data_IF_377205281988
#
_entry.id   IF_377205281988
#
_cell.length_a   1.000
_cell.length_b   1.000
_cell.length_c   1.000
_cell.angle_alpha   90.00
_cell.angle_beta   90.00
_cell.angle_gamma   90.00
#
_symmetry.space_group_name_H-M   'P 1'
#
loop_
_entity.id
_entity.type
_entity.pdbx_description
1 polymer ?
#
# COMPACT_ATOMS: atom_id res chain seq x y z
N UNK A 1 23.39 3.95 8.05
CA UNK A 1 22.98 2.76 8.39
C UNK A 1 22.80 2.24 7.21
N UNK A 2 23.51 0.75 7.16
CA UNK A 2 24.06 0.00 6.03
C UNK A 2 23.30 -0.42 4.93
N UNK A 3 23.09 0.29 3.43
CA UNK A 3 22.94 0.22 2.74
C UNK A 3 22.43 -1.45 2.37
N UNK A 4 21.90 -2.54 2.45
CA UNK A 4 21.48 -3.49 2.01
C UNK A 4 21.30 -4.27 0.70
N UNK A 5 22.34 -5.21 -0.04
CA UNK A 5 21.81 -5.33 -0.89
C UNK A 5 21.01 -6.43 -0.92
N UNK A 6 19.98 -6.77 -1.50
CA UNK A 6 19.18 -7.81 -1.84
C UNK A 6 19.20 -8.05 -3.10
N UNK A 7 20.00 -9.18 -3.90
CA UNK A 7 20.48 -9.16 -5.43
C UNK A 7 20.58 -7.79 -5.88
N UNK A 8 19.62 -7.60 -7.46
CA UNK A 8 19.44 -6.15 -8.40
C UNK A 8 19.11 -5.15 -7.44
N UNK A 9 18.69 -5.53 -5.87
CA UNK A 9 17.88 -4.40 -5.05
C UNK A 9 18.80 -3.51 -4.36
N UNK A 10 18.77 -2.19 -4.86
CA UNK A 10 19.30 -1.62 -3.15
C UNK A 10 18.17 -1.03 -2.45
N UNK A 11 18.58 -1.22 -0.98
CA UNK A 11 17.57 -0.85 -0.20
C UNK A 11 17.60 0.45 0.71
N UNK A 12 16.83 0.94 0.99
CA UNK A 12 17.26 2.56 1.27
C UNK A 12 15.64 2.57 2.73
N UNK A 13 16.32 3.39 3.58
CA UNK A 13 15.02 3.71 4.59
C UNK A 13 15.17 5.10 4.81
N UNK A 14 14.86 5.85 3.83
CA UNK A 14 14.64 7.31 3.91
C UNK A 14 13.83 7.89 5.23
N UNK A 15 14.34 8.95 5.93
CA UNK A 15 13.79 9.38 6.87
C UNK A 15 12.71 10.96 6.17
N UNK A 16 11.70 10.80 7.43
CA UNK A 16 10.72 12.23 7.19
C UNK A 16 9.55 11.62 7.30
N UNK A 17 8.86 13.23 7.18
CA UNK A 17 7.45 13.50 7.89
C UNK A 17 6.92 12.41 6.26
N UNK A 18 5.34 11.97 6.71
CA UNK A 18 4.73 11.42 5.64
C UNK A 18 4.30 11.61 4.34
N UNK A 19 4.34 13.60 4.24
CA UNK A 19 4.52 14.20 3.69
C UNK A 19 5.61 14.23 2.73
N UNK A 20 6.71 14.08 3.55
CA UNK A 20 8.08 14.43 2.55
C UNK A 20 8.10 12.96 1.57
N UNK A 21 7.78 11.71 2.19
CA UNK A 21 7.69 10.11 2.26
C UNK A 21 7.09 10.13 0.89
N UNK A 22 6.00 10.64 0.52
CA UNK A 22 4.74 10.74 -0.29
C UNK A 22 5.18 11.73 -1.67
N UNK A 23 6.46 12.70 -1.25
CA UNK A 23 7.16 13.65 -2.51
C UNK A 23 7.50 13.00 -3.70
N UNK A 24 7.68 13.36 -5.15
CA UNK A 24 7.76 12.56 -6.02
C UNK A 24 9.31 12.38 -5.95
N UNK A 25 9.69 11.31 -5.94
CA UNK A 25 11.11 10.82 -6.24
C UNK A 25 11.67 11.30 -7.97
N UNK A 26 12.50 11.60 -7.36
CA UNK A 26 14.07 11.85 -9.28
C UNK A 26 13.52 10.97 -9.83
N UNK A 27 14.06 10.70 -11.26
CA UNK A 27 14.38 9.41 -12.35
C UNK A 27 14.81 8.27 -11.59
N UNK A 28 14.16 7.37 -12.23
CA UNK A 28 14.14 6.00 -12.04
C UNK A 28 15.06 5.39 -12.35
N UNK A 29 16.09 5.36 -12.08
CA UNK A 29 17.41 4.65 -13.06
C UNK A 29 17.96 3.24 -12.54
N UNK A 30 17.63 2.74 -11.55
CA UNK A 30 17.89 1.39 -11.16
C UNK A 30 16.73 0.52 -10.08
N UNK A 31 16.92 -0.24 -9.64
CA UNK A 31 15.39 -0.87 -8.97
C UNK A 31 15.77 -0.20 -7.42
N UNK A 32 15.01 -0.14 -6.54
CA UNK A 32 15.02 0.50 -5.08
C UNK A 32 13.89 0.00 -4.60
N UNK A 33 13.93 -0.31 -3.18
CA UNK A 33 13.38 -0.72 -2.23
C UNK A 33 13.18 0.62 -1.21
N UNK A 34 12.66 1.21 -1.14
CA UNK A 34 12.10 2.48 0.30
C UNK A 34 11.42 1.39 1.16
N UNK A 35 11.84 1.60 2.44
CA UNK A 35 10.87 1.43 3.76
C UNK A 35 10.67 2.26 4.60
N UNK A 36 9.59 2.43 4.54
CA UNK A 36 9.15 3.91 5.03
C UNK A 36 8.57 3.74 6.43
N UNK A 37 8.71 4.58 7.47
CA UNK A 37 8.59 5.00 8.89
C UNK A 37 7.79 5.80 8.97
N UNK A 38 6.19 5.57 9.43
CA UNK A 38 5.20 5.95 9.75
C UNK A 38 5.41 6.71 11.10
N UNK A 39 6.04 8.08 11.52
CA UNK A 39 5.97 8.89 13.36
C UNK A 39 5.14 9.00 13.85
N UNK A 40 3.72 9.30 13.14
CA UNK A 40 2.66 9.82 13.53
C UNK A 40 1.57 9.25 12.52
N UNK A 41 0.49 9.04 13.15
CA UNK A 41 -1.06 9.31 12.72
C UNK A 41 -1.14 10.21 11.41
N UNK A 42 -1.44 9.75 10.44
CA UNK A 42 -1.45 10.25 9.02
C UNK A 42 -2.66 9.77 8.13
N UNK A 43 -3.72 10.45 8.04
CA UNK A 43 -4.51 10.42 6.82
C UNK A 43 -3.95 10.22 5.24
N UNK A 44 -3.47 9.36 4.87
CA UNK A 44 -3.36 10.46 3.58
C UNK A 44 -4.13 9.85 2.12
N UNK A 45 -4.86 10.69 1.54
CA UNK A 45 -5.59 10.98 0.34
C UNK A 45 -5.11 10.65 -1.13
N UNK A 46 -5.99 9.88 -1.62
CA UNK A 46 -5.53 9.95 -3.30
C UNK A 46 -5.45 10.98 -3.92
N UNK A 47 -5.30 11.40 -4.94
CA UNK A 47 -4.83 12.34 -5.92
C UNK A 47 -5.87 13.19 -6.20
N UNK A 48 -7.11 11.69 -6.68
CA UNK A 48 -8.19 12.72 -7.43
C UNK A 48 -9.46 13.04 -5.89
N UNK A 49 -9.05 12.69 -4.49
CA UNK A 49 -9.73 12.82 -3.46
C UNK A 49 -9.85 14.20 -3.01
N UNK A 50 -10.74 15.07 -3.75
CA UNK A 50 -10.71 16.55 -3.83
C UNK A 50 -12.02 17.02 -2.82
N UNK A 51 -12.15 18.12 -2.16
CA UNK A 51 -12.91 18.03 -1.51
C UNK A 51 -13.49 17.16 -0.32
N UNK A 52 -13.13 16.12 0.30
CA UNK A 52 -13.28 15.39 1.28
C UNK A 52 -12.83 16.12 2.61
N UNK A 53 -13.73 15.95 3.28
CA UNK A 53 -14.06 16.63 4.75
C UNK A 53 -13.32 15.21 5.77
N UNK A 54 -12.58 15.72 6.45
CA UNK A 54 -11.72 14.96 7.67
C UNK A 54 -11.92 15.68 8.79
N UNK A 55 -12.09 15.03 9.74
CA UNK A 55 -12.58 14.89 11.06
C UNK A 55 -11.23 15.51 11.73
N UNK A 56 -11.45 16.58 12.69
CA UNK A 56 -9.75 17.33 13.24
C UNK A 56 -9.42 16.50 14.20
N UNK A 57 -7.93 16.46 13.99
CA UNK A 57 -7.29 15.87 14.98
C UNK A 57 -6.03 14.81 14.51
N UNK A 58 -5.94 14.79 12.99
CA UNK A 58 -4.96 14.28 12.40
C UNK A 58 -4.20 14.67 11.34
N UNK A 59 -3.61 14.29 10.89
CA UNK A 59 -2.37 15.23 10.02
C UNK A 59 -3.36 14.44 8.59
N UNK A 60 -3.33 15.30 7.94
CA UNK A 60 -3.68 14.98 6.43
C UNK A 60 -2.73 15.68 5.49
N UNK A 61 -2.57 14.22 4.63
CA UNK A 61 -1.28 14.19 3.66
C UNK A 61 -2.24 13.86 2.20
N UNK A 62 -1.60 14.52 0.56
CA UNK A 62 -2.29 14.07 -0.16
C UNK A 62 -1.31 13.01 -1.14
N UNK A 63 -1.55 11.85 -1.61
CA UNK A 63 -0.34 11.44 -2.48
C UNK A 63 -0.55 11.32 -4.01
N UNK A 64 0.48 11.46 -4.59
CA UNK A 64 0.33 11.08 -6.02
C UNK A 64 -0.12 10.14 -6.95
N UNK A 65 -0.53 9.20 -6.08
CA UNK A 65 -1.17 8.29 -6.64
C UNK A 65 -2.75 8.31 -6.30
N UNK A 66 -3.52 7.63 -7.49
CA UNK A 66 -5.46 7.53 -7.09
C UNK A 66 -5.29 6.13 -6.08
N UNK A 67 -6.64 6.50 -5.88
CA UNK A 67 -7.40 5.70 -5.08
C UNK A 67 -8.05 6.35 -3.41
N UNK A 68 -8.72 5.72 -2.82
CA UNK A 68 -9.48 6.22 -1.85
C UNK A 68 -8.25 6.53 -0.33
N UNK A 69 -8.71 6.93 0.46
CA UNK A 69 -7.92 7.32 1.89
C UNK A 69 -7.12 5.90 2.35
N UNK A 70 -6.36 6.29 3.11
CA UNK A 70 -4.95 4.99 3.32
C UNK A 70 -4.94 5.76 5.08
N UNK A 71 -5.24 5.30 6.22
CA UNK A 71 -4.64 5.66 7.65
C UNK A 71 -3.20 4.83 7.70
N UNK A 72 -2.21 5.04 7.84
CA UNK A 72 -1.11 5.12 8.27
C UNK A 72 -1.09 5.59 9.62
N UNK A 73 -0.21 4.46 10.69
CA UNK A 73 -0.34 4.51 12.28
C UNK A 73 1.24 4.03 11.93
N UNK A 74 1.66 4.55 13.32
CA UNK A 74 3.46 3.83 13.73
C UNK A 74 2.93 2.63 14.33
N UNK A 75 3.74 1.97 13.56
CA UNK A 75 2.91 0.02 14.04
C UNK A 75 1.77 -0.78 13.34
N UNK A 76 0.92 0.37 12.98
CA UNK A 76 0.10 0.08 11.94
C UNK A 76 -0.12 -0.26 10.97
N UNK A 77 0.96 -0.49 9.99
CA UNK A 77 1.39 -0.83 8.41
C UNK A 77 2.80 -1.23 8.32
N UNK A 78 3.37 -2.14 7.38
CA UNK A 78 4.46 -1.82 6.54
C UNK A 78 4.12 -1.68 5.39
N UNK A 79 5.26 -0.21 5.52
CA UNK A 79 4.47 0.71 4.24
C UNK A 79 6.15 0.12 2.96
N UNK A 80 6.05 0.21 2.28
CA UNK A 80 7.42 -0.59 1.46
C UNK A 80 6.90 0.78 -0.41
N UNK A 81 7.85 1.38 -0.54
CA UNK A 81 7.83 1.56 -2.25
C UNK A 81 8.73 0.93 -2.78
N UNK A 82 8.29 0.37 -3.88
CA UNK A 82 9.11 -0.30 -5.00
C UNK A 82 9.41 0.06 -6.12
N UNK A 83 10.38 0.67 -6.74
CA UNK A 83 10.66 1.46 -7.82
C UNK A 83 11.66 0.62 -9.14
N UNK A 84 10.64 0.44 -9.85
CA UNK A 84 11.09 -0.31 -11.58
C UNK A 84 11.61 0.84 -12.40
N UNK A 85 13.23 0.94 -12.89
CA UNK A 85 12.80 1.84 -14.18
C UNK A 85 12.31 1.16 -15.49
N UNK A 86 11.99 1.93 -16.03
CA UNK A 86 11.71 2.02 -18.13
C UNK A 86 12.53 0.64 -18.66
N UNK A 87 12.14 -0.03 -19.08
CA UNK A 87 12.89 -0.69 -19.75
C UNK A 87 13.38 -2.14 -19.06
N UNK A 88 12.91 -2.04 -17.89
CA UNK A 88 13.69 -2.99 -16.51
C UNK A 88 12.41 -4.57 -17.12
N UNK A 89 13.25 -5.86 -16.79
CA UNK A 89 12.46 -6.72 -17.29
C UNK A 89 11.15 -6.89 -16.15
N UNK A 90 11.05 -6.75 -15.72
CA UNK A 90 10.01 -6.64 -14.76
C UNK A 90 9.27 -4.85 -14.85
N UNK A 91 9.17 -4.86 -16.03
CA UNK A 91 8.37 -3.54 -16.33
C UNK A 91 7.67 -3.97 -17.24
N UNK A 92 6.04 -3.74 -17.20
CA UNK A 92 4.75 -4.15 -18.08
C UNK A 92 4.08 -2.83 -18.24
N UNK A 93 3.92 -3.04 -19.69
CA UNK A 93 3.11 -1.68 -20.45
C UNK A 93 1.78 -1.78 -19.97
N UNK A 94 0.60 -2.40 -19.55
CA UNK A 94 -0.21 -2.76 -19.05
C UNK A 94 0.07 -2.66 -17.61
N UNK A 95 -1.43 -1.58 -17.22
CA UNK A 95 -0.92 -1.07 -15.95
C UNK A 95 -1.91 -2.25 -15.04
N UNK A 96 -2.74 -2.61 -14.94
CA UNK A 96 -3.30 -3.73 -14.45
C UNK A 96 -2.76 -4.66 -14.27
N UNK A 97 -1.65 -5.50 -15.11
CA UNK A 97 -1.30 -6.69 -15.24
C UNK A 97 0.25 -6.25 -14.43
N UNK A 98 1.10 -4.60 -14.39
CA UNK A 98 2.20 -4.02 -13.60
C UNK A 98 2.07 -5.05 -12.63
N UNK A 99 1.41 -4.56 -11.41
CA UNK A 99 1.37 -5.49 -10.17
C UNK A 99 1.05 -6.62 -9.77
N UNK A 100 0.93 -7.36 -10.75
CA UNK A 100 0.60 -8.46 -10.12
C UNK A 100 1.91 -9.62 -9.72
N UNK A 101 3.33 -9.25 -10.55
CA UNK A 101 4.64 -9.65 -9.77
C UNK A 101 4.99 -9.06 -8.47
N UNK A 102 4.36 -7.99 -8.71
CA UNK A 102 4.48 -7.37 -7.04
C UNK A 102 3.48 -7.60 -5.91
N UNK A 103 2.34 -8.42 -6.17
CA UNK A 103 1.65 -9.07 -5.30
C UNK A 103 1.75 -10.52 -5.35
N UNK A 104 2.65 -11.33 -6.38
CA UNK A 104 3.47 -12.66 -5.87
C UNK A 104 4.26 -12.83 -4.83
N UNK A 105 4.78 -11.78 -4.95
CA UNK A 105 6.00 -11.54 -3.78
C UNK A 105 5.80 -11.29 -2.55
N UNK A 106 4.66 -10.86 -2.28
CA UNK A 106 4.12 -10.52 -1.17
C UNK A 106 3.27 -11.43 -0.67
N UNK A 107 2.58 -12.31 -1.79
CA UNK A 107 1.70 -13.83 -1.06
C UNK A 107 2.89 -14.91 -1.04
N UNK A 108 3.78 -15.25 -1.80
CA UNK A 108 5.46 -15.79 -1.44
C UNK A 108 5.59 -15.44 0.00
N UNK A 109 5.99 -14.30 0.26
CA UNK A 109 6.53 -13.94 1.78
C UNK A 109 5.16 -13.94 3.08
N UNK A 110 3.91 -14.05 2.57
CA UNK A 110 2.77 -14.46 3.43
C UNK A 110 2.94 -16.09 3.82
N UNK A 111 2.83 -16.63 2.70
CA UNK A 111 3.29 -18.17 2.64
C UNK A 111 4.84 -18.79 3.65
N UNK A 112 5.73 -18.06 3.59
CA UNK A 112 6.35 -18.29 4.22
C UNK A 112 6.31 -17.84 5.87
N UNK A 113 5.25 -16.83 6.09
CA UNK A 113 5.10 -17.33 7.67
C UNK A 113 3.84 -17.83 7.50
N UNK A 114 3.42 -18.57 7.08
CA UNK A 114 2.42 -20.10 7.31
C UNK A 114 1.01 -18.87 7.24
N UNK A 115 0.86 -17.90 6.30
CA UNK A 115 -0.51 -17.32 6.03
C UNK A 115 -0.90 -17.57 4.24
N UNK A 116 -1.64 -18.06 4.28
CA UNK A 116 -2.67 -18.23 2.96
C UNK A 116 -3.11 -17.18 2.64
N UNK A 117 -2.34 -16.43 1.31
CA UNK A 117 -2.82 -15.24 0.87
C UNK A 117 -2.92 -15.57 -0.89
N UNK A 118 -4.12 -14.83 -1.60
CA UNK A 118 -4.40 -14.59 -2.53
C UNK A 118 -4.16 -13.23 -3.28
N UNK A 119 -3.35 -13.53 -4.87
CA UNK A 119 -3.47 -12.10 -4.99
C UNK A 119 -4.74 -12.08 -6.26
N UNK A 120 -5.32 -11.07 -5.78
CA UNK A 120 -5.96 -10.42 -6.76
C UNK A 120 -5.69 -9.58 -8.42
N UNK A 121 -6.01 -10.65 -9.56
CA UNK A 121 -5.90 -10.43 -10.42
C UNK A 121 -6.90 -10.23 -12.10
N UNK A 122 -8.07 -9.99 -11.29
CA UNK A 122 -9.07 -9.32 -12.02
C UNK A 122 -9.38 -7.88 -12.31
N UNK A 123 -10.02 -7.50 -12.47
CA UNK A 123 -10.74 -6.07 -12.66
C UNK A 123 -10.60 -4.94 -11.54
N UNK A 124 -10.56 -3.85 -11.15
CA UNK A 124 -10.69 -3.27 -10.14
C UNK A 124 -12.28 -3.84 -9.79
N UNK A 125 -12.32 -4.04 -8.62
CA UNK A 125 -13.45 -4.23 -7.66
C UNK A 125 -13.56 -3.19 -7.03
N UNK A 126 -14.33 -2.13 -7.31
CA UNK A 126 -14.06 -0.30 -6.42
C UNK A 126 -15.02 -0.62 -4.81
N UNK A 127 -15.54 -1.72 -4.68
CA UNK A 127 -16.94 -1.44 -3.48
C UNK A 127 -17.24 -0.36 -3.35
N UNK A 128 -18.54 -0.24 -2.71
CA UNK A 128 -19.15 0.50 -2.03
C UNK A 128 -18.30 1.86 -1.60
N UNK A 129 -17.77 1.75 -0.59
CA UNK A 129 -16.68 2.83 0.02
C UNK A 129 -15.32 3.18 -1.03
N UNK A 130 -15.15 2.26 -2.12
CA UNK A 130 -13.60 2.59 -2.60
C UNK A 130 -13.30 3.81 -2.82
N UNK A 131 -14.51 4.24 -3.36
CA UNK A 131 -14.17 5.65 -3.61
C UNK A 131 -13.68 6.92 -2.10
N UNK A 132 -13.85 6.17 -1.27
CA UNK A 132 -13.32 7.13 0.27
C UNK A 132 -12.34 6.18 0.30
N UNK A 133 -12.31 5.45 0.65
CA UNK A 133 -12.05 4.36 1.43
C UNK A 133 -10.56 3.43 1.01
N UNK A 134 -9.05 3.51 0.57
CA UNK A 134 -8.42 2.64 -0.58
C UNK A 134 -8.67 1.30 -0.06
N UNK A 135 -8.74 0.43 1.50
CA UNK A 135 -9.07 -0.68 1.07
C UNK A 135 -10.99 -1.35 1.60
N UNK A 136 -11.63 -0.45 0.94
CA UNK A 136 -12.66 -0.64 0.48
C UNK A 136 -13.22 -1.36 -0.75
N UNK A 137 -11.80 -1.73 -1.85
CA UNK A 137 -11.99 -1.82 -2.92
C UNK A 137 -11.07 -3.04 -2.80
N UNK A 138 -10.57 -3.70 -4.25
CA UNK A 138 -9.48 -4.48 -4.60
C UNK A 138 -9.23 -4.10 -5.60
N UNK A 139 -7.61 -4.05 -6.23
CA UNK A 139 -7.56 -3.96 -7.19
C UNK A 139 -6.14 -4.76 -8.03
N UNK A 140 -5.90 -4.93 -9.13
CA UNK A 140 -5.30 -5.82 -9.71
C UNK A 140 -3.90 -5.72 -8.87
N UNK A 141 -3.77 -6.93 -8.35
CA UNK A 141 -1.89 -6.99 -7.55
C UNK A 141 -1.87 -7.17 -6.00
N UNK A 142 -3.62 -6.22 -5.57
CA UNK A 142 -3.60 -6.48 -4.62
C UNK A 142 -3.72 -7.83 -3.49
N UNK A 143 -3.49 -8.02 -2.70
CA UNK A 143 -3.34 -9.30 -1.79
C UNK A 143 -4.39 -9.35 -0.58
N UNK A 144 -5.06 -10.53 -0.46
CA UNK A 144 -6.31 -10.84 0.31
C UNK A 144 -5.87 -11.97 1.00
N UNK A 145 -6.27 -11.73 2.05
CA UNK A 145 -6.00 -13.02 3.13
C UNK A 145 -7.17 -13.10 3.78
N UNK A 146 -7.91 -14.46 3.65
CA UNK A 146 -9.25 -14.88 4.05
C UNK A 146 -10.64 -14.19 3.70
N UNK A 147 -10.21 -13.79 2.12
CA UNK A 147 -10.63 -12.95 1.45
C UNK A 147 -10.78 -11.50 1.91
N UNK A 148 -10.28 -11.28 2.81
CA UNK A 148 -9.96 -9.73 3.10
C UNK A 148 -8.60 -9.06 2.88
N UNK A 149 -8.97 -8.01 2.00
CA UNK A 149 -7.68 -6.95 1.40
C UNK A 149 -6.72 -6.63 2.59
N UNK A 150 -5.62 -6.76 2.69
CA UNK A 150 -4.81 -7.12 3.49
C UNK A 150 -3.01 -6.27 3.07
N UNK A 151 -2.84 -6.50 2.17
CA UNK A 151 -2.08 -5.63 1.40
C UNK A 151 -2.85 -5.04 0.12
N UNK A 152 -2.63 -3.75 0.18
CA UNK A 152 -3.03 -2.60 -1.05
C UNK A 152 -1.45 -2.21 -2.04
N UNK A 153 -1.75 -2.53 -3.36
CA UNK A 153 -0.70 -1.91 -4.05
C UNK A 153 -1.26 -0.36 -4.93
N UNK A 154 -0.93 0.55 -4.84
CA UNK A 154 -0.61 2.12 -5.36
C UNK A 154 0.72 2.14 -6.54
N UNK A 155 0.45 2.79 -8.10
CA UNK A 155 1.26 3.01 -8.81
C UNK A 155 1.43 4.24 -9.30
N UNK A 156 2.17 4.87 -9.54
CA UNK A 156 2.44 6.04 -10.11
C UNK A 156 3.52 5.99 -11.33
N UNK A 157 3.72 6.08 -12.35
CA UNK A 157 4.32 6.02 -13.70
C UNK A 157 4.57 7.49 -14.30
N UNK A 158 6.31 7.51 -14.85
CA UNK A 158 7.01 8.56 -15.72
C UNK A 158 7.34 7.96 -16.67
N UNK A 159 8.20 9.19 -17.19
CA UNK A 159 9.38 8.54 -18.49
C UNK A 159 10.26 7.65 -18.06
N UNK A 160 10.59 7.68 -16.60
CA UNK A 160 11.53 7.53 -16.21
C UNK A 160 11.63 5.59 -15.64
N UNK A 161 10.39 5.27 -14.93
CA UNK A 161 9.97 4.13 -14.60
C UNK A 161 8.68 3.99 -13.71
N UNK A 162 8.40 3.14 -12.94
CA UNK A 162 7.15 3.03 -12.10
C UNK A 162 7.47 2.58 -10.53
N UNK A 163 6.83 3.71 -9.90
CA UNK A 163 6.90 3.68 -8.13
C UNK A 163 6.04 2.87 -8.01
N UNK A 164 5.91 2.08 -7.04
CA UNK A 164 4.60 0.66 -6.45
C UNK A 164 4.38 1.22 -5.34
N UNK A 165 3.51 1.49 -4.40
CA UNK A 165 3.85 1.59 -2.95
C UNK A 165 2.58 1.18 -2.49
N UNK A 166 3.10 -0.10 -1.73
CA UNK A 166 2.59 -1.29 -0.66
C UNK A 166 2.15 -0.66 0.23
N UNK A 167 1.30 -0.97 0.85
CA UNK A 167 0.54 -1.07 2.59
C UNK A 167 -0.11 -2.64 2.90
N UNK A 168 1.36 -3.02 3.86
CA UNK A 168 0.60 -3.92 4.00
C UNK A 168 -0.01 -3.96 5.58
N UNK A 169 -1.07 -4.07 5.91
CA UNK A 169 -2.02 -3.28 7.24
C UNK A 169 -1.46 -5.06 8.11
N UNK A 170 -1.07 -4.29 9.41
CA UNK A 170 -0.86 -4.61 10.54
C UNK A 170 -1.71 -4.23 11.66
N UNK A 171 -2.68 -3.04 11.91
CA UNK A 171 -3.83 -2.63 12.03
C UNK A 171 -4.35 -2.12 11.49
N UNK A 172 -6.04 -2.54 11.76
CA UNK A 172 -6.93 -1.90 11.10
C UNK A 172 -8.50 -1.48 11.59
N UNK A 173 -8.75 -0.66 11.35
CA UNK A 173 -10.09 -0.43 12.37
C UNK A 173 -11.34 0.42 10.94
N UNK A 174 -12.04 -0.62 10.05
CA UNK A 174 -13.12 0.70 9.70
C UNK A 174 -13.43 1.38 10.09
N UNK A 175 -14.06 1.60 11.56
CA UNK A 175 -15.39 2.07 12.00
C UNK A 175 -14.20 3.09 12.73
N UNK A 176 -12.99 3.61 12.09
CA UNK A 176 -12.35 4.51 12.48
C UNK A 176 -12.12 5.42 11.10
N UNK A 177 -12.01 4.46 9.96
CA UNK A 177 -11.79 5.54 8.73
C UNK A 177 -13.47 5.94 8.70
N UNK A 178 -14.32 5.57 9.30
CA UNK A 178 -15.66 5.74 9.02
C UNK A 178 -16.00 7.29 9.80
N UNK A 179 -15.47 6.91 10.89
CA UNK A 179 -15.39 8.39 11.87
C UNK A 179 -14.60 9.18 11.42
N UNK A 180 -12.99 8.96 11.17
CA UNK A 180 -12.45 10.21 10.17
C UNK A 180 -12.83 10.92 8.51
N UNK A 181 -13.86 10.17 8.14
CA UNK A 181 -14.27 10.49 6.62
C UNK A 181 -15.83 10.83 6.43
N UNK A 182 -16.06 10.73 7.78
CA UNK A 182 -17.71 11.02 8.02
C UNK A 182 -18.62 10.20 7.28
N UNK A 183 -18.29 9.13 6.93
CA UNK A 183 -19.05 7.76 6.11
C UNK A 183 -20.29 7.71 6.69
N UNK A 184 -21.42 7.77 5.50
CA UNK A 184 -23.10 7.61 6.24
C UNK A 184 -23.38 6.39 5.19
N UNK A 185 -24.37 5.64 5.35
CA UNK A 185 -24.61 5.20 7.22
C UNK A 185 -23.50 4.68 8.00
N UNK A 186 -23.46 5.21 9.29
CA UNK A 186 -21.89 4.60 10.33
C UNK A 186 -22.00 3.30 10.08
N UNK A 187 -22.87 2.57 10.62
CA UNK A 187 -23.00 1.09 10.70
C UNK A 187 -22.88 0.25 9.57
N UNK A 188 -23.63 0.40 8.58
CA UNK A 188 -23.23 -0.18 7.46
C UNK A 188 -21.64 -0.09 6.58
N UNK A 189 -21.27 1.45 6.89
CA UNK A 189 -20.25 1.74 6.51
C UNK A 189 -19.15 0.90 6.90
N UNK A 190 -19.48 0.50 9.02
CA UNK A 190 -18.41 0.28 9.70
C UNK A 190 -18.13 -1.37 9.07
N UNK A 191 -19.04 -1.59 9.19
CA UNK A 191 -19.52 -3.24 9.02
C UNK A 191 -19.00 -3.51 7.45
N UNK A 192 -19.19 -3.05 6.79
CA UNK A 192 -18.55 -3.18 5.24
C UNK A 192 -16.71 -3.39 5.21
N UNK A 193 -16.29 -2.09 6.16
CA UNK A 193 -14.83 -1.88 5.71
C UNK A 193 -14.27 -2.96 6.57
N UNK A 194 -14.89 -3.34 8.43
CA UNK A 194 -14.51 -4.36 8.70
C UNK A 194 -14.12 -5.74 7.94
N UNK A 195 -15.30 -6.21 7.04
CA UNK A 195 -15.69 -7.42 6.38
C UNK A 195 -14.87 -7.42 5.02
N UNK A 196 -14.15 -6.06 4.26
CA UNK A 196 -13.66 -5.88 3.50
C UNK A 196 -12.34 -6.00 3.10
N UNK A 197 -11.86 -5.31 4.49
CA UNK A 197 -10.53 -5.59 5.05
C UNK A 197 -9.68 -5.97 5.94
N UNK A 198 -8.51 -6.28 6.33
CA UNK A 198 -7.94 -6.99 7.73
C UNK A 198 -6.43 -7.04 7.98
N UNK A 199 -5.77 -6.69 9.10
CA UNK A 199 -4.81 -6.99 9.49
C UNK A 199 -4.45 -7.97 9.75
N UNK A 200 -2.63 -8.20 9.17
CA UNK A 200 -2.00 -9.30 9.16
C UNK A 200 -1.85 -9.72 10.84
N UNK A 201 -1.68 -11.13 11.10
CA UNK A 201 -1.24 -11.23 12.61
C UNK A 201 -0.17 -11.45 13.07
N UNK A 202 0.74 -10.83 12.21
CA UNK A 202 2.21 -10.55 11.95
C UNK A 202 2.90 -9.77 12.38
N UNK A 203 3.86 -9.35 12.91
CA UNK A 203 4.84 -7.95 12.71
C UNK A 203 6.17 -7.85 11.66
N UNK A 204 6.33 -6.01 11.51
CA UNK A 204 6.60 -6.07 10.32
C UNK A 204 8.19 -6.62 10.27
N UNK A 205 9.23 -6.64 10.90
CA UNK A 205 10.31 -6.94 10.59
C UNK A 205 10.17 -8.92 9.86
N UNK A 206 9.84 -9.30 10.51
CA UNK A 206 9.34 -10.89 9.22
C UNK A 206 9.02 -10.60 8.63
N UNK A 207 7.71 -9.95 8.19
CA UNK A 207 7.31 -9.58 6.92
C UNK A 207 8.08 -8.84 6.20
N UNK A 208 8.49 -7.70 6.51
CA UNK A 208 9.93 -7.38 5.56
C UNK A 208 11.36 -8.78 4.77
N UNK A 209 11.47 -9.31 6.23
CA UNK A 209 12.16 -10.21 6.03
C UNK A 209 12.12 -10.76 4.89
N UNK A 210 10.85 -11.57 5.30
CA UNK A 210 10.45 -12.63 3.79
C UNK A 210 10.15 -11.86 1.82
N UNK A 211 9.41 -10.72 2.49
CA UNK A 211 9.34 -10.14 1.21
C UNK A 211 10.35 -9.51 0.48
N UNK A 212 11.67 -8.84 1.16
CA UNK A 212 12.62 -8.76 0.65
C UNK A 212 13.64 -10.00 -0.15
N UNK A 213 13.04 -11.21 0.32
CA UNK A 213 13.61 -12.24 0.02
C UNK A 213 13.10 -12.75 -1.46
N UNK A 214 11.93 -12.75 -1.42
CA UNK A 214 10.98 -13.04 -2.90
C UNK A 214 10.94 -11.95 -4.05
N UNK A 215 11.52 -10.90 -3.68
CA UNK A 215 12.24 -9.94 -4.67
C UNK A 215 13.09 -10.64 -5.92
N UNK A 216 12.49 -10.06 -6.96
CA UNK A 216 13.28 -10.85 -8.11
C UNK A 216 14.82 -10.53 -8.21
#
# INVERSE_FOLDING_TARGET
>A
MPEGHAGNWTLERPTGTVAELHAPVGPISRRLVLVNEVDAPTLVLGSSQTGVEVAPGIDVVRRHSGGGAVLLRPGGVLWVDVLVPRGDVLWEEDVSRSTWWLGEVWASALADLGIDAVVHRGPMEPGRWGGMVCFAGVGPGEVLVGGRKSVGVSQRRDRSGARFQCAALLGWSGHEMVRLLGLTPVDEAGECLESGAGALPIRSGPLLKAFLAHLP
#
